data_IF_227797396394
#
_entry.id   IF_227797396394
#
_cell.length_a   1.000
_cell.length_b   1.000
_cell.length_c   1.000
_cell.angle_alpha   90.00
_cell.angle_beta   90.00
_cell.angle_gamma   90.00
#
_symmetry.space_group_name_H-M   'P 1'
#
loop_
_entity.id
_entity.type
_entity.pdbx_description
1 polymer ?
#
# COMPACT_ATOMS: atom_id res chain seq x y z
N UNK A 1 11.40 -28.20 -19.92
CA UNK A 1 10.85 -27.23 -20.15
C UNK A 1 11.42 -26.09 -19.38
N UNK A 2 12.22 -24.89 -20.09
CA UNK A 2 12.65 -23.98 -18.87
C UNK A 2 12.32 -22.82 -18.84
N UNK A 3 12.06 -22.95 -17.14
CA UNK A 3 11.21 -21.54 -16.13
C UNK A 3 12.01 -20.61 -17.44
N UNK A 4 10.99 -19.70 -18.16
CA UNK A 4 11.12 -18.11 -17.92
C UNK A 4 11.63 -17.65 -16.94
N UNK A 5 12.79 -16.88 -16.65
CA UNK A 5 13.22 -16.32 -15.86
C UNK A 5 12.29 -15.42 -15.89
N UNK A 6 11.41 -14.23 -14.67
CA UNK A 6 10.94 -13.42 -14.56
C UNK A 6 11.76 -12.30 -13.80
N UNK A 7 12.00 -11.30 -14.93
CA UNK A 7 13.11 -10.34 -14.26
C UNK A 7 13.16 -9.70 -12.96
N UNK A 8 13.69 -9.49 -12.61
CA UNK A 8 13.78 -9.37 -10.79
C UNK A 8 13.41 -7.81 -9.67
N UNK A 9 12.79 -7.49 -11.39
CA UNK A 9 11.82 -5.80 -11.17
C UNK A 9 10.54 -6.44 -10.62
N UNK A 10 10.33 -7.37 -11.68
CA UNK A 10 9.28 -8.16 -11.31
C UNK A 10 8.49 -9.45 -10.83
N UNK A 11 9.85 -9.76 -10.01
CA UNK A 11 9.82 -10.70 -8.67
C UNK A 11 8.85 -9.76 -7.74
N UNK A 12 7.53 -10.29 -7.01
CA UNK A 12 7.22 -10.06 -6.11
C UNK A 12 8.28 -10.36 -4.79
N UNK A 13 8.62 -9.15 -4.11
CA UNK A 13 9.05 -9.39 -2.54
C UNK A 13 8.12 -9.71 -1.92
N UNK A 14 8.33 -11.50 -1.04
CA UNK A 14 7.76 -11.66 0.02
C UNK A 14 8.18 -10.98 1.84
N UNK A 15 6.98 -10.63 2.05
CA UNK A 15 6.98 -9.81 3.55
C UNK A 15 6.41 -10.63 4.10
N UNK A 16 6.81 -10.84 5.54
CA UNK A 16 5.97 -11.85 6.67
C UNK A 16 5.45 -10.55 7.31
N UNK A 17 4.41 -10.44 8.33
CA UNK A 17 3.69 -9.66 8.62
C UNK A 17 3.32 -10.31 9.57
N UNK A 18 2.99 -9.37 11.30
CA UNK A 18 2.51 -10.04 12.27
C UNK A 18 1.21 -9.60 12.80
N UNK A 19 0.02 -9.83 12.60
CA UNK A 19 -0.88 -9.14 13.05
C UNK A 19 -2.27 -10.23 13.55
N UNK A 20 -2.92 -9.92 14.65
CA UNK A 20 -3.92 -10.27 15.46
C UNK A 20 -4.86 -11.53 14.49
N UNK A 21 -5.05 -12.25 14.81
CA UNK A 21 -5.60 -13.60 14.25
C UNK A 21 -7.18 -12.88 13.70
N UNK A 22 -8.02 -12.16 14.34
CA UNK A 22 -9.20 -11.35 13.69
C UNK A 22 -8.96 -10.80 12.74
N UNK A 23 -8.01 -9.80 12.60
CA UNK A 23 -7.92 -9.24 11.54
C UNK A 23 -7.49 -10.05 10.13
N UNK A 24 -6.87 -11.04 9.99
CA UNK A 24 -6.52 -12.58 9.01
C UNK A 24 -7.80 -12.85 9.17
N UNK A 25 -8.72 -13.06 9.78
CA UNK A 25 -10.24 -13.94 9.67
C UNK A 25 -10.85 -12.62 8.65
N UNK A 26 -10.98 -11.31 9.02
CA UNK A 26 -11.93 -10.46 8.74
C UNK A 26 -11.48 -10.35 7.13
N UNK A 27 -9.84 -10.27 7.03
CA UNK A 27 -9.25 -10.43 5.68
C UNK A 27 -10.08 -11.60 4.60
N UNK A 28 -9.84 -12.46 5.05
CA UNK A 28 -10.45 -13.84 4.61
C UNK A 28 -11.87 -13.77 4.14
N UNK A 29 -12.37 -12.92 4.99
CA UNK A 29 -13.87 -12.72 4.53
C UNK A 29 -14.36 -11.30 3.47
N UNK A 30 -13.17 -10.60 3.02
CA UNK A 30 -13.16 -9.44 2.39
C UNK A 30 -12.71 -10.12 0.89
N UNK A 31 -11.88 -10.79 0.86
CA UNK A 31 -11.11 -11.29 -0.56
C UNK A 31 -10.73 -13.00 -0.26
N UNK A 32 -10.85 -13.35 -1.42
CA UNK A 32 -10.55 -15.03 -1.51
C UNK A 32 -9.08 -14.83 -1.21
N UNK A 33 -7.77 -13.84 -0.78
CA UNK A 33 -6.95 -14.02 -1.13
C UNK A 33 -6.43 -13.03 -0.05
N UNK A 34 -5.94 -13.10 1.22
CA UNK A 34 -5.43 -12.02 2.10
C UNK A 34 -4.67 -11.47 1.99
N UNK A 35 -3.50 -11.10 0.66
CA UNK A 35 -2.80 -10.51 -0.13
C UNK A 35 -3.31 -9.43 -0.55
N UNK A 36 -4.30 -9.70 -1.39
CA UNK A 36 -5.24 -8.97 -2.09
C UNK A 36 -5.58 -7.97 -1.34
N UNK A 37 -6.70 -8.59 -0.11
CA UNK A 37 -7.46 -7.33 0.95
C UNK A 37 -6.30 -6.41 1.83
N UNK A 38 -5.34 -7.12 1.89
CA UNK A 38 -3.96 -5.98 2.43
C UNK A 38 -3.62 -5.13 1.33
N UNK A 39 -3.77 -5.57 -0.05
CA UNK A 39 -3.26 -4.50 -0.96
C UNK A 39 -4.04 -3.27 -0.99
N UNK A 40 -5.51 -3.84 -1.50
CA UNK A 40 -6.86 -2.85 -1.54
C UNK A 40 -6.89 -2.08 -0.48
N UNK A 41 -6.89 -2.29 0.77
CA UNK A 41 -6.46 -1.77 1.67
C UNK A 41 -5.89 -0.82 2.27
N UNK A 42 -4.75 -0.83 1.87
CA UNK A 42 -3.50 0.12 1.78
C UNK A 42 -3.38 0.92 0.50
N UNK A 43 -4.25 0.85 -0.59
CA UNK A 43 -4.30 1.68 -2.05
C UNK A 43 -5.65 2.85 -1.61
N UNK A 44 -7.14 1.91 -0.66
CA UNK A 44 -7.70 2.82 -0.17
C UNK A 44 -7.25 3.77 0.62
N UNK A 45 -6.45 3.45 1.33
CA UNK A 45 -5.80 4.39 2.64
C UNK A 45 -4.75 5.70 2.10
N UNK A 46 -3.64 4.99 1.13
CA UNK A 46 -3.22 6.04 0.50
C UNK A 46 -3.84 6.61 -0.50
N UNK A 47 -5.09 6.57 -0.68
CA UNK A 47 -5.87 7.43 -2.15
C UNK A 47 -6.98 8.40 -0.71
N UNK A 48 -7.14 7.76 0.36
CA UNK A 48 -7.99 9.24 1.71
C UNK A 48 -6.44 9.81 2.39
N UNK A 49 -5.06 9.77 2.47
CA UNK A 49 -4.48 10.63 2.44
C UNK A 49 -4.28 11.53 1.54
N UNK A 50 -4.24 11.10 0.71
CA UNK A 50 -3.91 11.75 -0.67
C UNK A 50 -5.04 13.07 -0.94
N UNK A 51 -6.33 12.35 -0.51
CA UNK A 51 -7.26 13.21 -0.54
C UNK A 51 -7.27 14.54 0.55
N UNK A 52 -6.81 14.18 1.65
CA UNK A 52 -7.16 14.58 3.11
C UNK A 52 -6.20 16.24 2.30
N UNK A 53 -5.15 15.56 2.39
CA UNK A 53 -4.05 16.54 1.90
C UNK A 53 -4.35 17.18 0.54
N UNK A 54 -4.95 17.35 -0.01
CA UNK A 54 -5.65 17.80 -1.48
C UNK A 54 -4.92 17.95 -2.89
N UNK A 55 -4.42 16.89 -2.52
CA UNK A 55 -3.02 16.31 -3.50
C UNK A 55 -4.23 14.97 -4.86
N UNK A 56 -5.15 14.22 -4.16
CA UNK A 56 -6.11 14.10 -5.07
C UNK A 56 -7.65 14.22 -5.14
N UNK A 57 -8.62 13.87 -5.60
CA UNK A 57 -9.93 14.12 -5.86
C UNK A 57 -10.56 13.05 -5.18
N UNK A 58 -12.07 12.56 -4.98
CA UNK A 58 -12.70 11.70 -4.64
C UNK A 58 -12.56 10.24 -5.67
N UNK A 59 -12.92 10.25 -6.91
CA UNK A 59 -13.22 9.67 -8.27
C UNK A 59 -11.33 9.63 -8.67
N UNK A 60 -10.30 9.82 -8.15
CA UNK A 60 -9.25 9.85 -8.39
C UNK A 60 -8.71 8.32 -9.17
N UNK A 61 -8.43 7.53 -9.56
CA UNK A 61 -7.35 6.65 -9.93
C UNK A 61 -6.15 6.41 -9.34
N UNK A 62 -6.10 5.38 -8.30
CA UNK A 62 -4.28 5.68 -8.25
C UNK A 62 -3.52 5.11 -8.80
N UNK A 63 -2.89 5.96 -9.38
CA UNK A 63 -1.29 5.74 -10.12
C UNK A 63 -0.20 5.61 -9.67
N UNK A 64 1.12 5.07 -10.21
CA UNK A 64 2.77 5.01 -9.70
C UNK A 64 2.77 6.88 -9.71
N UNK A 65 2.50 7.51 -10.24
CA UNK A 65 2.46 9.28 -10.26
C UNK A 65 2.24 9.30 -8.66
N UNK A 66 0.80 8.92 -8.75
CA UNK A 66 0.17 9.60 -7.12
C UNK A 66 0.85 8.45 -5.83
N UNK A 67 1.66 7.30 -6.02
CA UNK A 67 2.43 6.71 -5.00
C UNK A 67 4.09 7.79 -5.05
N UNK A 68 4.40 7.65 -5.70
CA UNK A 68 6.22 9.19 -5.74
C UNK A 68 5.08 10.41 -4.62
N UNK A 69 4.34 10.79 -5.12
CA UNK A 69 3.60 12.22 -3.80
C UNK A 69 3.30 11.76 -3.02
N UNK A 70 2.63 10.67 -2.76
CA UNK A 70 2.47 10.10 -1.07
C UNK A 70 4.08 9.80 -0.46
N UNK A 71 4.61 9.08 -1.18
CA UNK A 71 6.03 9.30 -0.77
C UNK A 71 7.18 10.66 -0.33
N UNK A 72 6.66 11.15 -1.20
CA UNK A 72 7.65 12.63 -0.99
C UNK A 72 6.89 13.88 0.26
N UNK A 73 5.25 13.35 0.08
CA UNK A 73 4.24 14.71 0.53
C UNK A 73 3.90 14.75 2.04
N UNK A 74 3.38 12.84 2.58
CA UNK A 74 2.91 11.95 3.35
C UNK A 74 4.13 11.40 4.22
N UNK A 75 4.11 10.67 3.43
CA UNK A 75 5.82 9.38 4.21
C UNK A 75 6.67 10.24 4.89
N UNK A 76 7.46 11.28 3.84
CA UNK A 76 8.78 12.10 4.04
C UNK A 76 8.71 13.10 5.02
N UNK A 77 7.33 13.93 4.77
CA UNK A 77 7.14 14.76 5.10
C UNK A 77 6.70 14.77 6.87
N UNK A 78 5.88 14.00 7.70
CA UNK A 78 5.65 13.26 8.24
C UNK A 78 6.73 13.02 9.56
N UNK A 79 7.87 12.34 8.56
CA UNK A 79 9.25 11.60 9.48
C UNK A 79 10.24 13.04 9.67
N UNK A 80 9.83 14.31 9.30
CA UNK A 80 10.53 15.54 9.46
C UNK A 80 9.36 16.06 11.10
N UNK A 81 8.41 15.82 11.37
CA UNK A 81 7.55 15.66 12.65
C UNK A 81 8.31 14.94 13.85
N UNK A 82 8.41 13.57 13.45
CA UNK A 82 9.01 12.76 14.60
C UNK A 82 10.75 12.86 15.19
N UNK A 83 11.11 13.71 14.63
CA UNK A 83 12.83 14.00 15.41
C UNK A 83 12.98 15.07 16.17
N UNK A 84 12.04 15.67 16.64
CA UNK A 84 11.48 16.16 18.06
C UNK A 84 10.64 14.99 19.52
N UNK A 85 11.56 14.40 20.12
CA UNK A 85 11.12 14.24 21.09
C UNK A 85 12.04 12.88 21.74
#
# INVERSE_FOLDING_TARGET
MGRRQVPQEMQKKSKSIHLEQWIWDLAAQMQPCRSAAIRDLFLDKMKEDLIKAGLAEENTEITSEHASVYIEEILKRSEISRKCC
#
